data_IF_758803109924
#
_entry.id   IF_758803109924
#
_cell.length_a   1.000
_cell.length_b   1.000
_cell.length_c   1.000
_cell.angle_alpha   90.00
_cell.angle_beta   90.00
_cell.angle_gamma   90.00
#
_symmetry.space_group_name_H-M   'P 1'
#
loop_
_entity.id
_entity.type
_entity.pdbx_description
1 polymer ?
#
# COMPACT_ATOMS: atom_id res chain seq x y z
N UNK A 1 -4.10 11.14 -12.57
CA UNK A 1 -3.47 10.54 -10.56
C UNK A 1 -2.87 9.58 -10.75
N UNK A 2 -1.72 9.32 -10.20
CA UNK A 2 -1.11 8.00 -9.92
C UNK A 2 -1.30 7.86 -8.16
N UNK A 3 -1.42 6.60 -8.12
CA UNK A 3 -1.61 5.67 -6.65
C UNK A 3 -0.47 4.79 -6.64
N UNK A 4 0.55 4.97 -5.65
CA UNK A 4 1.60 4.29 -5.27
C UNK A 4 0.94 3.44 -4.03
N UNK A 5 0.93 1.96 -4.20
CA UNK A 5 0.39 0.95 -3.52
C UNK A 5 2.03 0.23 -3.08
N UNK A 6 1.91 -0.29 -1.48
CA UNK A 6 2.88 -0.94 -0.95
C UNK A 6 2.35 -1.95 -0.44
N UNK A 7 3.30 -3.24 -0.62
CA UNK A 7 2.55 -4.36 -0.71
C UNK A 7 4.19 -5.67 -0.41
N UNK A 8 3.63 -6.25 1.03
CA UNK A 8 4.65 -6.90 0.92
C UNK A 8 5.25 -7.98 -0.42
N UNK A 9 4.65 -7.63 -1.45
CA UNK A 9 5.33 -8.54 -2.38
C UNK A 9 5.93 -7.80 -3.39
N UNK A 10 6.21 -6.24 -3.25
CA UNK A 10 6.49 -5.24 -4.13
C UNK A 10 5.77 -3.81 -3.78
N UNK A 11 6.23 -3.13 -5.26
CA UNK A 11 5.49 -1.70 -5.04
C UNK A 11 4.29 -1.98 -6.63
N UNK A 12 3.47 -1.43 -6.24
CA UNK A 12 2.42 -1.23 -7.63
C UNK A 12 2.33 0.19 -7.46
N UNK A 13 2.06 0.56 -9.27
CA UNK A 13 1.54 1.72 -9.07
C UNK A 13 0.38 1.78 -9.75
N UNK A 14 -0.32 2.51 -9.68
CA UNK A 14 -2.12 2.68 -10.47
C UNK A 14 -2.32 3.68 -10.95
N UNK A 15 -2.74 3.84 -12.43
CA UNK A 15 -3.45 4.83 -12.76
C UNK A 15 -4.86 5.20 -12.16
N UNK A 16 -5.71 6.28 -11.70
CA UNK A 16 -6.59 6.68 -11.26
C UNK A 16 -7.16 6.94 -12.96
N UNK A 17 -8.36 6.47 -13.75
CA UNK A 17 -8.92 6.63 -14.66
C UNK A 17 -10.40 7.71 -13.87
N UNK A 18 -10.75 7.49 -12.66
CA UNK A 18 -11.53 8.17 -12.29
C UNK A 18 -11.77 9.54 -10.89
N UNK A 19 -11.12 10.50 -11.63
CA UNK A 19 -10.36 11.47 -10.18
C UNK A 19 -11.27 12.35 -9.42
N UNK A 20 -12.84 11.84 -9.58
CA UNK A 20 -14.02 12.43 -8.90
C UNK A 20 -14.39 11.34 -7.90
N UNK A 21 -14.03 9.81 -7.98
CA UNK A 21 -14.14 8.85 -6.77
C UNK A 21 -13.49 9.38 -5.49
N UNK A 22 -12.68 10.25 -5.62
CA UNK A 22 -11.97 10.97 -4.25
C UNK A 22 -12.52 11.65 -3.14
N UNK A 23 -13.85 12.12 -4.17
CA UNK A 23 -14.94 13.09 -3.37
C UNK A 23 -15.66 12.08 -2.54
N UNK A 24 -16.50 11.16 -3.41
CA UNK A 24 -17.50 10.43 -3.07
C UNK A 24 -17.17 9.23 -2.28
N UNK A 25 -16.77 9.44 -0.89
CA UNK A 25 -16.35 7.94 -0.40
C UNK A 25 -17.04 6.84 -0.08
N UNK A 26 -18.46 7.07 -0.32
CA UNK A 26 -19.53 5.67 -0.11
C UNK A 26 -19.72 5.53 -1.26
N UNK A 27 -19.61 5.55 -2.86
CA UNK A 27 -19.61 5.13 -3.37
C UNK A 27 -18.66 4.22 -4.07
N UNK A 28 -17.51 4.72 -3.33
CA UNK A 28 -15.74 3.62 -3.39
C UNK A 28 -15.93 2.22 -3.15
N UNK A 29 -16.24 2.20 -1.97
CA UNK A 29 -16.59 0.50 -1.70
C UNK A 29 -17.30 -0.09 -2.70
N UNK A 30 -18.56 0.69 -2.90
CA UNK A 30 -19.19 -0.47 -4.09
C UNK A 30 -19.07 -0.81 -5.50
N UNK A 31 -17.62 0.26 -5.63
CA UNK A 31 -17.00 0.45 -7.09
C UNK A 31 -15.72 -0.40 -7.11
N UNK A 32 -15.57 -1.28 -6.13
CA UNK A 32 -14.53 -2.01 -5.09
C UNK A 32 -15.03 -3.60 -4.74
N UNK A 33 -16.56 -3.84 -4.93
CA UNK A 33 -16.77 -5.15 -4.75
C UNK A 33 -16.48 -5.93 -5.50
N UNK A 34 -16.30 -6.25 -7.06
CA UNK A 34 -16.06 -6.85 -7.61
C UNK A 34 -14.80 -6.18 -8.56
N UNK A 35 -13.94 -7.21 -8.94
CA UNK A 35 -12.08 -7.13 -9.80
C UNK A 35 -13.44 -6.19 -10.81
N UNK A 36 -13.89 -6.30 -11.79
CA UNK A 36 -14.57 -5.87 -13.15
C UNK A 36 -14.51 -4.29 -12.54
N UNK A 37 -15.37 -3.70 -11.40
CA UNK A 37 -15.84 -2.57 -11.15
C UNK A 37 -14.33 -1.96 -10.74
N UNK A 38 -13.65 -2.37 -9.94
CA UNK A 38 -12.11 -1.91 -9.44
C UNK A 38 -11.26 -1.05 -10.75
N UNK A 39 -11.69 -2.20 -11.62
CA UNK A 39 -10.59 -2.01 -13.04
C UNK A 39 -11.11 -0.62 -13.77
N UNK A 40 -12.36 -0.19 -13.55
CA UNK A 40 -13.02 0.59 -14.18
C UNK A 40 -12.37 1.94 -13.51
N UNK A 41 -11.88 2.17 -12.36
CA UNK A 41 -11.68 3.13 -11.43
C UNK A 41 -10.28 3.05 -11.83
N UNK A 42 -9.34 2.03 -11.55
CA UNK A 42 -8.03 2.30 -11.36
C UNK A 42 -7.39 1.03 -12.13
N UNK A 43 -6.53 1.63 -12.53
CA UNK A 43 -5.44 0.39 -13.85
C UNK A 43 -4.12 0.50 -13.45
N UNK A 44 -3.29 -1.21 -13.37
CA UNK A 44 -2.35 -1.29 -13.02
C UNK A 44 -1.27 -0.90 -14.19
N UNK A 45 -0.63 0.05 -13.65
CA UNK A 45 0.42 1.15 -14.88
C UNK A 45 1.87 0.31 -14.33
N UNK A 46 2.22 -0.11 -13.67
CA UNK A 46 3.57 -0.50 -13.14
C UNK A 46 3.70 -1.55 -11.70
N UNK A 47 4.14 -2.81 -11.72
CA UNK A 47 4.56 -3.69 -10.27
C UNK A 47 6.18 -3.92 -10.61
N UNK A 48 6.64 -3.37 -9.36
CA UNK A 48 7.77 -3.52 -9.21
C UNK A 48 8.18 -4.57 -8.30
N UNK A 49 7.88 -6.22 -8.02
CA UNK A 49 7.99 -7.09 -7.21
C UNK A 49 9.16 -7.09 -6.53
N UNK A 50 9.23 -7.81 -5.17
CA UNK A 50 10.50 -8.09 -4.85
C UNK A 50 11.24 -9.11 -5.06
N UNK A 51 12.53 -8.95 -5.21
CA UNK A 51 12.87 -10.46 -5.09
C UNK A 51 13.18 -10.93 -4.18
N UNK A 52 12.94 -11.20 -3.06
CA UNK A 52 13.56 -11.85 -1.55
C UNK A 52 12.60 -11.02 -0.42
N UNK A 53 12.49 -11.40 0.36
CA UNK A 53 11.98 -11.26 1.68
C UNK A 53 13.08 -10.30 2.93
N UNK A 54 14.54 -10.63 2.05
CA UNK A 54 15.20 -9.30 2.81
C UNK A 54 15.06 -7.73 2.37
N UNK A 55 14.85 -8.19 1.04
CA UNK A 55 14.68 -6.61 0.34
C UNK A 55 13.24 -5.88 0.66
N UNK A 56 12.14 -6.93 1.04
CA UNK A 56 10.97 -6.18 1.31
C UNK A 56 10.79 -6.03 2.74
N UNK A 57 11.69 -6.57 3.39
CA UNK A 57 11.96 -6.02 5.07
C UNK A 57 12.98 -4.74 5.19
N UNK A 58 14.00 -4.69 4.12
CA UNK A 58 14.78 -3.20 4.19
C UNK A 58 13.72 -2.52 3.43
N UNK A 59 12.72 -2.86 2.35
CA UNK A 59 11.96 -1.30 1.61
C UNK A 59 10.73 -0.94 2.54
N UNK A 60 10.37 -2.06 3.59
CA UNK A 60 8.94 -2.08 5.17
C UNK A 60 9.98 -0.91 5.91
N UNK A 61 10.75 -0.95 6.49
CA UNK A 61 11.97 -0.18 7.87
C UNK A 61 12.19 0.83 6.82
N UNK A 62 12.20 0.70 5.72
CA UNK A 62 12.78 2.37 4.74
C UNK A 62 10.99 2.74 5.16
N UNK A 63 10.08 2.75 4.93
CA UNK A 63 8.81 3.14 4.61
C UNK A 63 8.61 3.43 6.15
N UNK A 64 8.79 2.92 7.08
CA UNK A 64 8.54 3.55 8.59
C UNK A 64 9.35 4.66 8.89
N UNK A 65 10.56 4.48 8.35
CA UNK A 65 11.44 5.73 8.39
C UNK A 65 11.35 6.54 7.75
N UNK A 66 10.43 6.81 6.96
CA UNK A 66 9.74 7.95 5.91
C UNK A 66 10.83 7.89 5.25
N UNK A 67 11.78 6.95 4.63
CA UNK A 67 12.59 6.96 3.54
C UNK A 67 11.91 6.27 2.34
N UNK A 68 13.23 6.89 1.37
CA UNK A 68 12.44 5.92 -0.16
C UNK A 68 13.88 4.97 -0.16
N UNK A 69 13.14 3.66 -0.26
CA UNK A 69 13.97 3.09 -0.55
C UNK A 69 14.72 2.55 -2.30
N UNK A 70 15.56 1.46 -2.20
CA UNK A 70 16.46 1.36 -3.04
C UNK A 70 15.44 0.93 -4.75
N UNK A 71 14.08 -0.19 -4.29
CA UNK A 71 13.43 -0.41 -5.42
C UNK A 71 12.61 0.98 -5.07
N UNK A 72 12.13 1.24 -4.54
CA UNK A 72 11.20 2.25 -4.83
C UNK A 72 12.01 3.43 -5.12
N UNK A 73 13.22 3.94 -5.29
CA UNK A 73 13.86 4.76 -5.97
C UNK A 73 13.88 4.58 -7.33
N UNK A 74 13.87 3.59 -7.99
CA UNK A 74 14.08 2.69 -9.20
C UNK A 74 12.59 2.83 -9.84
N UNK A 75 11.75 2.34 -9.43
CA UNK A 75 10.83 2.48 -9.75
C UNK A 75 9.59 4.07 -10.27
N UNK A 76 10.42 4.63 -9.31
CA UNK A 76 9.69 6.10 -9.29
C UNK A 76 10.32 6.80 -10.22
N UNK A 77 11.68 6.57 -10.70
CA UNK A 77 12.78 7.24 -12.16
C UNK A 77 12.27 6.69 -13.00
N UNK A 78 11.31 5.67 -13.46
CA UNK A 78 10.80 5.07 -14.63
C UNK A 78 9.22 5.37 -15.08
N UNK A 79 8.44 6.28 -13.72
CA UNK A 79 7.47 6.63 -13.78
C UNK A 79 7.19 8.22 -13.99
N UNK A 80 8.40 9.31 -13.51
CA UNK A 80 9.24 9.92 -13.66
C UNK A 80 8.97 10.63 -15.09
N UNK A 81 7.93 11.02 -16.14
CA UNK A 81 8.12 11.42 -17.27
C UNK A 81 8.08 13.17 -16.97
N UNK A 82 9.04 13.62 -17.42
CA UNK A 82 9.49 15.02 -17.41
C UNK A 82 8.17 16.02 -18.10
N UNK A 83 8.02 15.36 -18.98
CA UNK A 83 6.42 16.66 -18.96
C UNK A 83 4.97 16.71 -18.31
N UNK A 84 5.24 15.53 -17.66
CA UNK A 84 3.45 15.27 -17.25
C UNK A 84 4.21 15.40 -15.88
N UNK A 85 3.60 16.25 -15.66
CA UNK A 85 3.12 16.47 -13.72
C UNK A 85 1.75 15.77 -13.18
N UNK A 86 2.30 14.50 -13.09
CA UNK A 86 0.83 13.47 -12.25
C UNK A 86 1.12 13.77 -11.06
N UNK A 87 -0.23 14.24 -10.16
CA UNK A 87 -0.16 14.14 -8.86
C UNK A 87 0.16 12.24 -8.54
N UNK A 88 0.82 12.26 -7.30
CA UNK A 88 1.41 10.86 -6.79
C UNK A 88 0.29 10.75 -5.44
N UNK A 89 -0.95 10.38 -5.26
CA UNK A 89 -1.51 9.51 -4.00
C UNK A 89 -0.57 8.50 -3.04
N UNK A 90 -0.05 8.53 -2.03
CA UNK A 90 1.06 8.15 -1.20
C UNK A 90 0.27 7.59 0.01
N UNK A 91 -0.20 6.70 0.89
CA UNK A 91 -0.63 6.46 1.94
C UNK A 91 0.37 6.94 2.92
N UNK A 92 1.41 7.54 2.84
CA UNK A 92 2.22 8.17 4.20
C UNK A 92 2.67 9.33 4.05
N UNK A 93 2.19 10.36 4.86
CA UNK A 93 2.32 12.22 4.71
C UNK A 93 4.53 12.04 4.71
N UNK A 94 5.18 11.49 5.24
CA UNK A 94 6.46 11.40 5.68
C UNK A 94 7.13 10.94 4.23
N UNK A 95 6.91 9.75 3.98
CA UNK A 95 7.41 9.13 2.56
C UNK A 95 6.80 10.10 1.18
N UNK A 96 5.64 10.57 1.09
CA UNK A 96 4.74 11.80 0.57
C UNK A 96 6.08 12.86 0.48
N UNK A 97 6.66 13.25 1.76
CA UNK A 97 7.59 14.46 1.82
C UNK A 97 9.32 14.42 0.93
N UNK A 98 9.25 12.67 1.33
CA UNK A 98 11.08 12.27 1.06
C UNK A 98 10.91 12.31 -0.61
N UNK A 99 9.61 11.62 -0.85
CA UNK A 99 9.35 11.56 -2.24
C UNK A 99 9.34 13.16 -3.20
N UNK A 100 8.79 14.15 -2.84
CA UNK A 100 8.64 15.42 -3.05
C UNK A 100 9.71 15.99 -2.86
N UNK A 101 10.62 16.18 -2.45
CA UNK A 101 12.03 16.41 -1.88
C UNK A 101 12.76 16.51 -3.32
N UNK A 102 12.97 14.74 -3.49
CA UNK A 102 14.30 14.13 -4.26
C UNK A 102 13.24 14.06 -5.41
N UNK A 103 12.03 13.76 -6.06
CA UNK A 103 11.77 13.52 -7.40
C UNK A 103 10.63 14.79 -8.00
N UNK A 104 10.65 15.76 -7.33
CA UNK A 104 9.49 16.87 -7.29
C UNK A 104 7.92 16.40 -7.46
N UNK A 105 7.67 15.26 -7.10
CA UNK A 105 6.41 15.43 -7.66
C UNK A 105 5.51 15.72 -5.99
N UNK A 106 4.44 16.20 -7.34
CA UNK A 106 3.17 16.57 -6.15
C UNK A 106 2.79 15.49 -5.19
N UNK A 107 3.02 15.03 -4.05
CA UNK A 107 2.34 13.92 -3.35
C UNK A 107 1.08 14.31 -2.39
N UNK A 108 -0.12 13.96 -2.25
CA UNK A 108 -1.23 13.89 -1.77
C UNK A 108 -1.51 12.64 -0.96
N UNK A 109 -1.53 12.90 0.67
CA UNK A 109 -2.02 12.45 1.77
C UNK A 109 -3.08 13.09 1.83
N UNK A 110 -4.15 12.01 2.10
CA UNK A 110 -5.47 12.77 2.72
C UNK A 110 -6.67 11.74 2.99
N UNK A 111 -7.75 11.99 3.88
CA UNK A 111 -8.83 11.08 4.66
C UNK A 111 -9.29 10.17 3.15
N UNK A 112 -9.52 10.61 2.26
CA UNK A 112 -9.84 10.36 0.69
C UNK A 112 -8.73 9.12 0.20
N UNK A 113 -7.53 9.17 0.40
CA UNK A 113 -6.68 8.37 -0.09
C UNK A 113 -6.01 7.48 0.68
N UNK A 114 -6.40 7.64 1.74
CA UNK A 114 -6.56 6.59 2.59
C UNK A 114 -7.49 5.33 2.22
N UNK A 115 -8.61 5.84 2.57
CA UNK A 115 -9.76 5.26 2.12
C UNK A 115 -9.63 4.42 0.47
N UNK A 116 -8.93 5.10 -0.27
CA UNK A 116 -8.82 4.63 -1.35
C UNK A 116 -7.83 3.23 -1.87
N UNK A 117 -6.73 3.56 -0.50
CA UNK A 117 -6.02 2.68 -0.46
C UNK A 117 -6.73 1.14 0.35
N UNK A 118 -7.69 1.43 1.16
CA UNK A 118 -8.22 0.22 1.97
C UNK A 118 -8.81 -0.21 0.99
N UNK A 119 -9.71 0.31 -0.03
CA UNK A 119 -10.31 -0.44 -0.92
C UNK A 119 -9.29 -0.95 -2.28
N UNK A 120 -8.20 -0.47 -2.53
CA UNK A 120 -7.24 -1.19 -3.20
C UNK A 120 -6.99 -2.43 -2.26
N UNK A 121 -6.79 -2.63 -1.40
CA UNK A 121 -6.24 -3.73 -0.46
C UNK A 121 -7.20 -5.07 -0.75
N UNK A 122 -8.54 -4.52 -0.63
CA UNK A 122 -9.67 -5.38 -0.75
C UNK A 122 -9.65 -6.39 -1.55
N UNK A 123 -8.93 -5.71 -2.83
CA UNK A 123 -8.99 -6.20 -4.11
C UNK A 123 -7.90 -6.85 -4.80
N UNK A 124 -6.60 -5.95 -3.89
CA UNK A 124 -5.07 -6.38 -4.15
C UNK A 124 -5.11 -7.57 -5.09
N UNK A 125 -5.31 -9.29 -4.46
CA UNK A 125 -4.95 -10.24 -5.30
C UNK A 125 -5.49 -10.45 -6.35
N UNK A 126 -6.59 -9.56 -6.80
CA UNK A 126 -7.40 -9.77 -8.71
C UNK A 126 -6.11 -8.02 -9.08
N UNK A 127 -6.30 -7.28 -8.70
CA UNK A 127 -5.25 -6.51 -9.05
C UNK A 127 -4.17 -6.34 -9.40
N UNK A 128 -3.20 -6.91 -8.54
CA UNK A 128 -2.07 -7.25 -8.33
C UNK A 128 -1.40 -8.35 -9.68
N UNK A 129 -2.18 -9.54 -9.89
CA UNK A 129 -2.19 -10.69 -11.04
C UNK A 129 -1.30 -11.48 -10.08
N UNK A 130 -0.85 -11.87 -8.97
CA UNK A 130 0.35 -12.29 -8.08
C UNK A 130 -0.35 -13.55 -7.86
N UNK A 131 -0.15 -14.59 -7.82
CA UNK A 131 -1.23 -16.19 -7.20
C UNK A 131 -1.10 -15.86 -5.73
N UNK A 132 -2.43 -15.72 -5.08
CA UNK A 132 -2.63 -15.97 -3.81
C UNK A 132 -1.70 -16.19 -2.97
N UNK A 133 -1.19 -17.79 -2.78
CA UNK A 133 -0.12 -18.50 -2.14
C UNK A 133 0.78 -18.33 -2.32
N UNK A 134 1.48 -17.21 -2.95
CA UNK A 134 2.89 -16.54 -3.53
C UNK A 134 2.89 -15.31 -2.22
N UNK A 135 1.93 -14.76 -2.61
CA UNK A 135 1.60 -13.24 -1.79
C UNK A 135 1.55 -13.66 -0.26
N UNK A 136 0.61 -14.93 0.04
CA UNK A 136 0.34 -15.04 1.49
C UNK A 136 1.78 -16.02 2.35
N UNK A 137 2.57 -16.48 1.06
CA UNK A 137 4.20 -16.82 1.82
C UNK A 137 5.05 -15.35 2.41
N UNK A 138 4.88 -14.91 1.26
CA UNK A 138 5.93 -13.41 1.15
C UNK A 138 5.24 -12.94 2.22
N UNK A 139 3.82 -12.57 2.88
CA UNK A 139 3.25 -11.57 3.92
C UNK A 139 3.79 -12.71 4.95
N UNK A 140 3.97 -13.84 5.27
CA UNK A 140 4.56 -14.46 6.37
C UNK A 140 5.60 -14.50 6.16
N UNK A 141 6.42 -14.74 5.39
CA UNK A 141 7.78 -14.52 5.56
C UNK A 141 8.59 -12.94 6.16
N UNK A 142 7.53 -11.80 5.71
CA UNK A 142 8.35 -10.73 6.09
C UNK A 142 7.53 -10.66 7.27
N UNK A 143 6.11 -10.78 7.99
CA UNK A 143 6.36 -10.98 9.17
C UNK A 143 7.31 -11.85 10.35
N UNK A 144 7.43 -12.87 9.84
CA UNK A 144 8.74 -13.38 10.58
C UNK A 144 9.82 -12.38 10.58
N UNK A 145 9.98 -12.01 9.74
CA UNK A 145 11.60 -11.30 9.69
C UNK A 145 11.82 -10.18 10.83
N UNK A 146 10.37 -9.37 10.30
CA UNK A 146 9.56 -8.30 11.28
C UNK A 146 9.87 -8.68 12.52
N UNK A 147 9.42 -10.02 13.01
CA UNK A 147 9.47 -10.24 14.71
C UNK A 147 11.04 -10.74 14.93
N UNK A 148 11.83 -11.38 14.06
CA UNK A 148 13.20 -11.33 14.82
C UNK A 148 14.20 -10.30 14.78
N UNK A 149 13.86 -9.19 13.98
CA UNK A 149 14.47 -7.87 13.97
C UNK A 149 13.88 -6.98 15.13
N UNK A 150 12.67 -6.76 15.56
CA UNK A 150 11.39 -6.74 16.69
C UNK A 150 12.45 -7.32 18.18
N UNK A 151 12.61 -8.33 18.11
CA UNK A 151 12.89 -9.37 19.27
C UNK A 151 14.40 -8.97 19.42
N UNK A 152 15.47 -8.57 18.30
CA UNK A 152 16.58 -7.86 18.87
C UNK A 152 16.69 -6.63 18.93
N UNK A 153 15.70 -5.77 19.19
CA UNK A 153 15.30 -4.29 19.54
C UNK A 153 14.04 -4.37 20.83
N UNK A 154 13.88 -5.31 21.18
CA UNK A 154 12.74 -5.67 22.73
C UNK A 154 12.93 -5.73 23.76
N UNK A 155 14.79 -5.52 23.94
CA UNK A 155 15.16 -4.85 25.12
C UNK A 155 14.91 -3.53 25.69
N UNK A 156 14.15 -2.43 24.52
CA UNK A 156 14.00 -1.09 25.32
C UNK A 156 12.39 -0.97 23.87
N UNK A 157 11.50 -0.58 24.72
CA UNK A 157 10.25 -0.26 24.08
C UNK A 157 9.28 -0.70 23.17
N UNK A 158 7.97 -0.76 23.87
CA UNK A 158 6.70 -0.35 23.31
C UNK A 158 5.87 -1.36 21.82
N UNK A 159 5.27 -2.20 22.06
CA UNK A 159 4.11 -2.59 21.65
C UNK A 159 3.52 -2.29 20.96
N UNK A 160 3.13 -1.03 20.96
CA UNK A 160 2.41 -0.46 20.04
C UNK A 160 2.36 0.08 19.07
N UNK A 161 3.45 0.51 18.16
CA UNK A 161 3.81 0.96 16.76
C UNK A 161 3.76 -0.89 16.41
N UNK A 162 3.86 -1.64 16.95
CA UNK A 162 4.11 -3.23 16.54
C UNK A 162 2.19 -3.64 15.87
N UNK A 163 1.23 -3.30 16.77
CA UNK A 163 -0.09 -3.53 16.60
C UNK A 163 -0.42 -2.56 14.96
N UNK A 164 -0.04 -1.27 14.89
CA UNK A 164 -0.36 -0.42 13.36
C UNK A 164 0.47 -1.26 12.62
N UNK A 165 1.67 -1.45 12.50
CA UNK A 165 2.37 -2.20 11.42
C UNK A 165 2.19 -3.53 11.23
N UNK A 166 1.70 -4.59 12.01
CA UNK A 166 1.07 -5.24 12.18
C UNK A 166 -0.02 -5.06 11.03
N UNK A 167 -1.03 -4.44 11.43
CA UNK A 167 -2.60 -3.74 11.23
C UNK A 167 -2.35 -3.57 9.83
N UNK A 168 -0.83 -2.71 9.27
CA UNK A 168 -1.01 -2.49 8.38
C UNK A 168 -0.83 -3.57 7.28
N UNK A 169 -0.24 -4.97 7.77
CA UNK A 169 -0.30 -6.12 7.02
C UNK A 169 -1.16 -7.20 7.20
N UNK A 170 -2.23 -6.60 8.39
CA UNK A 170 -3.36 -7.77 8.85
C UNK A 170 -4.52 -7.23 8.80
N UNK A 171 -5.11 -5.93 8.11
CA UNK A 171 -5.21 -5.02 7.29
C UNK A 171 -6.92 -6.31 6.66
N UNK A 172 -6.21 -7.24 6.35
CA UNK A 172 -7.45 -8.37 5.72
C UNK A 172 -7.77 -9.41 6.77
N UNK A 173 -7.34 -9.27 7.94
CA UNK A 173 -8.05 -9.80 9.25
C UNK A 173 -8.86 -8.63 10.06
N UNK A 174 -9.06 -7.94 10.27
CA UNK A 174 -9.71 -6.71 11.04
C UNK A 174 -10.92 -6.37 10.16
N UNK A 175 -10.75 -5.93 9.11
CA UNK A 175 -11.76 -5.51 8.00
C UNK A 175 -12.77 -6.84 8.06
N UNK A 176 -12.57 -8.24 7.96
CA UNK A 176 -13.87 -8.88 7.65
C UNK A 176 -13.97 -9.27 9.23
N UNK A 177 -13.46 -8.70 10.61
CA UNK A 177 -14.16 -9.15 11.21
C UNK A 177 -15.28 -7.84 11.85
N UNK A 178 -14.85 -6.88 11.33
CA UNK A 178 -15.86 -5.51 11.57
C UNK A 178 -17.37 -5.52 10.11
N UNK A 179 -16.91 -5.86 9.54
CA UNK A 179 -18.17 -5.85 8.55
C UNK A 179 -18.71 -7.31 8.87
N UNK A 180 -18.04 -8.36 9.45
CA UNK A 180 -18.96 -9.92 9.91
C UNK A 180 -19.72 -9.10 11.66
N UNK A 181 -18.71 -8.18 11.90
CA UNK A 181 -19.91 -7.78 13.46
C UNK A 181 -20.98 -7.04 12.85
N UNK A 182 -21.07 -6.16 11.90
CA UNK A 182 -22.22 -5.48 11.58
C UNK A 182 -23.23 -5.91 10.65
N UNK A 183 -22.67 -7.31 10.01
CA UNK A 183 -24.26 -8.00 9.50
C UNK A 183 -25.00 -8.97 10.76
N UNK A 184 -24.51 -9.39 11.49
CA UNK A 184 -25.45 -10.11 12.96
C UNK A 184 -26.53 -8.97 13.98
N UNK A 185 -26.29 -7.58 13.44
CA UNK A 185 -27.27 -6.98 14.44
C UNK A 185 -28.50 -6.55 13.10
N UNK A 186 -28.82 -7.11 12.40
CA UNK A 186 -29.97 -6.78 11.80
C UNK A 186 -30.77 -8.11 11.81
#
# INVERSE_FOLDING_TARGET
>A
MLVLFETSAGYAVFKLLDEKKLQEIENLYIDFESPEKAAKVLKLKQFEKFDDTTQALAAATATVEGKISKPLKKLLKRLVDPDVQEQLLVADSALGKAIKEKFSFDCLCNSSVQDLMRVIRSQADSLLQINEKELAAMRIGLAHRYEIIFKDYCLHLQFIDMIDFICQVYTIYITKIKVLTMSIDH
#
